data_IF_359592259842
#
_entry.id   IF_359592259842
#
_cell.length_a   1.000
_cell.length_b   1.000
_cell.length_c   1.000
_cell.angle_alpha   90.00
_cell.angle_beta   90.00
_cell.angle_gamma   90.00
#
_symmetry.space_group_name_H-M   'P 1'
#
loop_
_entity.id
_entity.type
_entity.pdbx_description
1 polymer ?
#
# COMPACT_ATOMS: atom_id res chain seq x y z
N UNK A 1 -17.37 8.46 -28.00
CA UNK A 1 -18.64 6.93 -27.75
C UNK A 1 -18.97 6.99 -26.14
N UNK A 2 -20.13 7.49 -26.16
CA UNK A 2 -21.19 7.14 -24.90
C UNK A 2 -21.16 5.75 -23.93
N UNK A 3 -20.12 5.58 -23.48
CA UNK A 3 -19.96 4.19 -22.69
C UNK A 3 -21.55 4.00 -22.52
N UNK A 4 -22.63 3.31 -22.36
CA UNK A 4 -23.43 2.65 -21.80
C UNK A 4 -23.58 2.46 -20.65
N UNK A 5 -24.42 2.95 -19.25
CA UNK A 5 -24.63 3.14 -17.21
C UNK A 5 -24.33 1.38 -18.01
N UNK A 6 -24.61 0.22 -18.53
CA UNK A 6 -24.91 -1.12 -18.25
C UNK A 6 -23.33 -1.67 -18.71
N UNK A 7 -22.72 -0.80 -19.46
CA UNK A 7 -21.29 -1.84 -19.89
C UNK A 7 -20.37 -0.63 -18.86
N UNK A 8 -20.38 0.00 -18.19
CA UNK A 8 -19.36 0.37 -17.14
C UNK A 8 -19.21 -0.38 -15.81
N UNK A 9 -20.36 -1.02 -15.70
CA UNK A 9 -20.67 -2.00 -14.65
C UNK A 9 -20.25 -3.34 -14.75
N UNK A 10 -20.85 -3.60 -15.53
CA UNK A 10 -20.38 -4.63 -16.48
C UNK A 10 -18.85 -4.79 -16.58
N UNK A 11 -18.13 -4.22 -16.92
CA UNK A 11 -16.66 -3.85 -17.17
C UNK A 11 -15.71 -4.36 -15.67
N UNK A 12 -16.28 -3.93 -14.74
CA UNK A 12 -15.40 -4.16 -12.97
C UNK A 12 -16.06 -5.39 -12.96
N UNK A 13 -17.38 -5.66 -13.16
CA UNK A 13 -17.74 -6.96 -12.71
C UNK A 13 -16.95 -8.33 -13.80
N UNK A 14 -16.36 -7.84 -14.80
CA UNK A 14 -15.38 -8.65 -15.66
C UNK A 14 -14.27 -9.11 -14.92
N UNK A 15 -14.01 -7.88 -14.56
CA UNK A 15 -12.43 -7.85 -14.05
C UNK A 15 -12.16 -8.70 -12.29
N UNK A 16 -13.42 -8.52 -11.58
CA UNK A 16 -13.95 -9.18 -10.21
C UNK A 16 -14.03 -11.00 -10.76
N UNK A 17 -14.72 -11.07 -11.88
CA UNK A 17 -14.69 -12.71 -12.11
C UNK A 17 -13.57 -13.23 -12.50
N UNK A 18 -12.77 -12.28 -13.41
CA UNK A 18 -11.40 -12.51 -13.44
C UNK A 18 -10.59 -13.12 -12.50
N UNK A 19 -10.38 -12.14 -11.28
CA UNK A 19 -9.75 -12.15 -10.38
C UNK A 19 -10.01 -13.37 -9.61
N UNK A 20 -11.57 -13.46 -9.24
CA UNK A 20 -11.51 -14.74 -8.65
C UNK A 20 -12.02 -16.15 -8.95
N UNK A 21 -11.35 -16.31 -10.27
CA UNK A 21 -10.93 -17.45 -11.09
C UNK A 21 -9.29 -17.81 -10.97
N UNK A 22 -8.41 -16.77 -10.67
CA UNK A 22 -7.30 -16.93 -9.63
C UNK A 22 -7.28 -17.54 -8.51
N UNK A 23 -7.02 -19.01 -8.96
CA UNK A 23 -6.88 -19.92 -7.29
C UNK A 23 -5.78 -20.38 -7.43
N UNK A 24 -4.96 -20.47 -8.51
CA UNK A 24 -3.82 -21.34 -8.64
C UNK A 24 -2.56 -20.64 -7.81
N UNK A 25 -1.59 -21.34 -6.86
CA UNK A 25 -0.57 -20.28 -6.25
C UNK A 25 0.21 -19.82 -7.26
N UNK A 26 0.67 -20.32 -8.85
CA UNK A 26 1.47 -19.29 -9.59
C UNK A 26 0.88 -18.29 -10.20
N UNK A 27 -0.55 -17.69 -9.94
CA UNK A 27 -1.60 -16.44 -10.32
C UNK A 27 -0.97 -15.81 -8.98
N UNK A 28 -1.05 -15.85 -7.93
CA UNK A 28 -1.58 -15.01 -6.46
C UNK A 28 -0.79 -13.47 -6.83
N UNK A 29 0.53 -13.44 -7.59
CA UNK A 29 0.84 -11.93 -8.39
C UNK A 29 -0.33 -11.43 -9.51
N UNK A 30 -0.22 -12.04 -10.46
CA UNK A 30 -1.50 -11.41 -11.04
C UNK A 30 -2.81 -11.17 -10.23
N UNK A 31 -3.41 -11.73 -9.63
CA UNK A 31 -4.14 -11.77 -8.61
C UNK A 31 -4.37 -10.42 -7.91
N UNK A 32 -3.18 -10.26 -7.11
CA UNK A 32 -2.98 -8.80 -6.43
C UNK A 32 -2.74 -7.82 -6.70
N UNK A 33 -1.81 -7.74 -8.12
CA UNK A 33 -1.99 -6.67 -9.28
C UNK A 33 -3.69 -6.23 -9.70
N UNK A 34 -4.23 -6.97 -10.01
CA UNK A 34 -5.74 -6.86 -10.23
C UNK A 34 -6.32 -5.95 -9.40
N UNK A 35 -5.85 -6.75 -7.78
CA UNK A 35 -6.88 -6.13 -6.71
C UNK A 35 -6.86 -4.75 -6.39
N UNK A 36 -5.49 -4.71 -6.38
CA UNK A 36 -4.76 -3.05 -6.75
C UNK A 36 -5.88 -2.18 -7.41
N UNK A 37 -5.86 -2.94 -8.83
CA UNK A 37 -6.70 -1.93 -10.07
C UNK A 37 -8.21 -2.11 -9.16
N UNK A 38 -8.78 -2.82 -9.03
CA UNK A 38 -10.03 -2.64 -8.71
C UNK A 38 -10.25 -1.48 -7.25
N UNK A 39 -9.18 -1.57 -6.60
CA UNK A 39 -9.68 -0.72 -5.24
C UNK A 39 -9.15 0.57 -5.43
N UNK A 40 -7.82 0.98 -6.80
CA UNK A 40 -7.62 2.17 -7.03
C UNK A 40 -8.88 2.65 -8.06
N UNK A 41 -9.42 1.91 -8.78
CA UNK A 41 -10.72 2.17 -9.69
C UNK A 41 -12.28 2.29 -8.93
N UNK A 42 -12.19 1.72 -7.61
CA UNK A 42 -13.47 1.93 -6.68
C UNK A 42 -13.15 3.34 -5.83
N UNK A 43 -11.84 3.62 -5.23
CA UNK A 43 -11.75 5.02 -4.81
C UNK A 43 -11.68 6.06 -5.58
N UNK A 44 -11.21 5.96 -6.54
CA UNK A 44 -11.36 7.43 -8.12
C UNK A 44 -12.92 7.61 -8.09
N UNK A 45 -13.54 6.30 -8.45
CA UNK A 45 -15.12 6.16 -8.56
C UNK A 45 -15.77 7.32 -7.14
N UNK A 46 -15.23 6.80 -6.42
CA UNK A 46 -15.97 7.25 -5.01
C UNK A 46 -15.75 8.90 -4.97
N UNK A 47 -14.71 9.28 -5.12
CA UNK A 47 -13.95 10.77 -5.40
C UNK A 47 -14.89 11.47 -5.92
N UNK A 48 -14.95 10.90 -7.30
CA UNK A 48 -15.56 11.57 -8.16
C UNK A 48 -17.11 11.75 -8.04
N UNK A 49 -17.44 10.80 -7.35
CA UNK A 49 -19.14 11.02 -6.54
C UNK A 49 -19.26 11.85 -5.79
N UNK A 50 -18.05 11.78 -4.58
CA UNK A 50 -18.02 12.83 -3.90
C UNK A 50 -17.94 14.92 -4.23
N UNK A 51 -17.51 14.60 -5.08
CA UNK A 51 -16.93 15.71 -5.93
C UNK A 51 -18.45 16.04 -6.98
N UNK A 52 -19.14 15.50 -6.77
CA UNK A 52 -20.91 15.76 -7.58
C UNK A 52 -21.59 16.16 -6.72
N UNK A 53 -21.41 15.44 -5.39
CA UNK A 53 -22.40 15.67 -3.71
C UNK A 53 -21.91 16.94 -3.33
N UNK A 54 -20.32 17.42 -3.16
CA UNK A 54 -20.00 18.77 -2.65
C UNK A 54 -20.52 19.66 -3.60
N UNK A 55 -20.36 19.87 -4.93
CA UNK A 55 -20.76 20.87 -5.70
C UNK A 55 -22.77 20.97 -5.82
N UNK A 56 -23.66 19.70 -5.57
CA UNK A 56 -24.53 19.77 -5.44
C UNK A 56 -25.04 20.89 -4.20
N UNK A 57 -24.25 20.09 -2.79
CA UNK A 57 -24.78 21.17 -1.80
C UNK A 57 -24.48 22.43 -1.44
N UNK A 58 -22.96 22.83 -2.16
CA UNK A 58 -22.45 23.69 -2.21
C UNK A 58 -23.07 25.07 -2.91
N UNK A 59 -22.75 24.29 -3.99
CA UNK A 59 -23.98 25.31 -5.10
C UNK A 59 -25.01 24.88 -5.28
N UNK A 60 -26.02 23.97 -5.71
CA UNK A 60 -27.11 23.70 -6.20
C UNK A 60 -28.39 24.02 -4.95
N UNK A 61 -28.12 23.35 -4.08
CA UNK A 61 -29.23 23.41 -2.45
C UNK A 61 -28.88 25.21 -1.76
N UNK A 62 -27.29 25.63 -2.10
CA UNK A 62 -27.86 27.16 -1.65
C UNK A 62 -29.06 28.22 -1.76
N UNK A 63 -29.97 28.25 -1.23
CA UNK A 63 -30.80 29.34 -1.51
C UNK A 63 -30.38 30.74 -1.24
N UNK A 64 -29.21 30.82 -0.45
CA UNK A 64 -28.87 32.51 -0.86
C UNK A 64 -27.84 32.60 -2.51
N UNK A 65 -27.94 31.86 -3.26
CA UNK A 65 -27.10 31.59 -4.28
C UNK A 65 -28.19 31.67 -5.55
N UNK A 66 -28.07 33.31 -5.64
CA UNK A 66 -29.15 33.69 -7.56
C UNK A 66 -28.81 32.54 -8.66
N UNK A 67 -30.25 31.74 -9.39
CA UNK A 67 -29.81 31.14 -10.82
C UNK A 67 -28.40 31.22 -11.82
N UNK A 68 -28.18 32.62 -11.82
CA UNK A 68 -27.23 33.30 -12.46
C UNK A 68 -25.64 32.70 -11.70
N UNK A 69 -25.55 33.45 -10.35
CA UNK A 69 -24.78 32.69 -10.07
C UNK A 69 -24.50 30.86 -9.75
N UNK A 70 -25.38 30.18 -9.43
CA UNK A 70 -25.79 28.59 -9.49
C UNK A 70 -24.94 28.37 -11.34
N UNK A 71 -25.66 28.68 -11.96
CA UNK A 71 -25.26 28.93 -13.84
C UNK A 71 -23.41 28.98 -14.00
N UNK A 72 -22.81 30.24 -13.44
CA UNK A 72 -21.56 30.33 -13.32
C UNK A 72 -20.93 29.39 -13.29
N UNK A 73 -21.09 28.94 -11.55
CA UNK A 73 -20.52 28.40 -11.19
C UNK A 73 -20.23 26.80 -11.84
N UNK A 74 -21.52 26.25 -11.98
CA UNK A 74 -21.88 24.89 -12.98
C UNK A 74 -20.99 24.66 -14.15
N UNK A 75 -20.77 25.96 -14.83
CA UNK A 75 -19.73 26.31 -16.01
C UNK A 75 -18.57 26.14 -15.89
N UNK A 76 -18.07 26.85 -14.87
CA UNK A 76 -17.02 26.60 -14.52
C UNK A 76 -16.34 25.18 -13.69
N UNK A 77 -17.19 24.54 -12.70
CA UNK A 77 -16.86 23.26 -12.38
C UNK A 77 -16.72 22.00 -13.86
N UNK A 78 -17.60 22.21 -14.78
CA UNK A 78 -17.87 21.50 -16.26
C UNK A 78 -16.27 21.42 -16.67
N UNK A 79 -15.90 22.71 -16.98
CA UNK A 79 -14.57 23.07 -17.53
C UNK A 79 -13.40 22.78 -17.00
N UNK A 80 -13.04 22.53 -15.63
CA UNK A 80 -12.21 21.83 -14.74
C UNK A 80 -12.16 20.50 -14.55
N UNK A 81 -13.81 20.07 -15.05
CA UNK A 81 -13.66 18.24 -15.11
C UNK A 81 -12.91 18.11 -16.46
N UNK A 82 -13.59 19.03 -17.63
CA UNK A 82 -12.92 18.53 -18.59
C UNK A 82 -11.09 18.85 -18.84
N UNK A 83 -10.50 19.70 -18.12
CA UNK A 83 -9.45 19.83 -18.24
C UNK A 83 -8.43 18.88 -17.29
N UNK A 84 -9.50 18.06 -16.01
CA UNK A 84 -8.51 17.24 -15.40
C UNK A 84 -8.47 15.80 -16.32
N UNK A 85 -9.84 15.75 -16.41
CA UNK A 85 -9.62 14.78 -17.95
C UNK A 85 -8.10 14.15 -18.90
N UNK A 86 -8.12 15.54 -19.65
CA UNK A 86 -6.86 15.77 -20.98
C UNK A 86 -5.67 15.57 -19.90
N UNK A 87 -5.18 15.34 -18.49
CA UNK A 87 -4.09 15.62 -18.10
C UNK A 87 -3.84 14.10 -17.62
N UNK A 88 -4.82 13.53 -17.54
CA UNK A 88 -4.40 11.70 -17.18
C UNK A 88 -4.01 10.75 -17.98
N UNK A 89 -3.26 11.30 -19.10
CA UNK A 89 -2.71 10.07 -20.41
C UNK A 89 -1.21 9.73 -19.39
N UNK A 90 -1.59 8.13 -19.56
CA UNK A 90 -0.34 7.26 -18.70
C UNK A 90 0.83 7.78 -19.63
N UNK A 91 1.88 8.83 -18.30
CA UNK A 91 3.40 8.01 -19.24
C UNK A 91 3.82 6.66 -19.26
N UNK A 92 4.47 6.60 -20.83
CA UNK A 92 4.74 5.07 -20.80
C UNK A 92 5.99 4.27 -20.30
N UNK A 93 5.71 4.04 -18.58
CA UNK A 93 6.83 3.59 -18.02
C UNK A 93 6.71 2.18 -17.70
N UNK A 94 7.53 1.72 -18.56
CA UNK A 94 8.38 -0.08 -18.80
C UNK A 94 9.11 -0.07 -16.73
N UNK A 95 9.29 1.23 -16.76
CA UNK A 95 10.54 1.44 -15.76
C UNK A 95 9.65 1.00 -14.34
N UNK A 96 7.94 1.42 -13.95
CA UNK A 96 7.46 0.98 -12.96
C UNK A 96 6.72 -0.59 -12.63
N UNK A 97 7.24 -1.40 -13.87
CA UNK A 97 6.92 -3.53 -13.60
C UNK A 97 7.89 -3.51 -13.22
N UNK A 98 9.15 -3.02 -13.32
CA UNK A 98 10.34 -3.11 -12.55
C UNK A 98 10.58 -3.27 -11.21
N UNK A 99 10.03 -2.17 -10.47
CA UNK A 99 10.34 -1.23 -9.53
C UNK A 99 9.11 -2.43 -8.55
N UNK A 100 7.67 -2.43 -9.29
CA UNK A 100 6.32 -3.31 -8.56
C UNK A 100 6.91 -4.89 -8.40
N UNK A 101 7.70 -5.31 -9.35
CA UNK A 101 8.28 -7.04 -9.08
C UNK A 101 9.23 -6.77 -8.12
N UNK A 102 10.29 -6.21 -8.03
CA UNK A 102 11.23 -5.88 -7.29
C UNK A 102 10.83 -6.14 -5.66
N UNK A 103 10.00 -5.26 -5.22
CA UNK A 103 9.28 -4.70 -3.99
C UNK A 103 8.36 -6.37 -3.77
N UNK A 104 8.22 -7.03 -4.52
CA UNK A 104 6.96 -7.97 -4.14
C UNK A 104 7.77 -9.28 -4.17
N UNK A 105 9.09 -9.39 -4.44
CA UNK A 105 10.06 -10.77 -4.86
C UNK A 105 10.61 -10.67 -3.21
N UNK A 106 10.69 -9.28 -2.48
CA UNK A 106 11.26 -9.47 -0.84
C UNK A 106 10.17 -9.86 -0.05
N UNK A 107 9.38 -10.15 0.04
CA UNK A 107 7.95 -10.52 1.21
C UNK A 107 7.97 -12.25 1.11
N UNK A 108 8.72 -13.01 -0.36
CA UNK A 108 8.59 -14.28 0.46
C UNK A 108 10.13 -14.72 0.29
N UNK A 109 11.72 -13.88 1.11
CA UNK A 109 12.05 -14.32 1.81
C UNK A 109 12.21 -14.97 3.18
N UNK A 110 11.90 -15.90 3.44
CA UNK A 110 12.02 -16.37 5.27
C UNK A 110 13.20 -15.84 5.73
N UNK A 111 14.12 -15.47 6.71
CA UNK A 111 14.94 -16.01 7.37
C UNK A 111 14.79 -17.35 8.07
N UNK A 112 15.79 -18.27 7.30
CA UNK A 112 15.77 -19.65 7.86
C UNK A 112 16.47 -19.59 9.37
N UNK A 113 15.86 -19.86 10.15
CA UNK A 113 16.89 -20.14 11.53
C UNK A 113 17.60 -21.47 11.07
N UNK A 114 18.76 -21.21 11.09
CA UNK A 114 19.74 -22.54 11.34
C UNK A 114 19.69 -22.95 12.77
N UNK A 115 19.28 -24.56 12.78
CA UNK A 115 19.80 -25.97 13.09
C UNK A 115 21.14 -26.24 13.52
N UNK A 116 21.70 -25.62 14.07
CA UNK A 116 23.21 -26.36 13.89
C UNK A 116 22.98 -27.50 15.15
N UNK A 117 22.88 -28.55 15.18
CA UNK A 117 22.85 -29.34 16.01
C UNK A 117 24.07 -30.02 16.32
N UNK A 118 24.65 -30.61 17.41
CA UNK A 118 25.95 -31.21 17.40
C UNK A 118 25.92 -32.86 18.62
N UNK A 119 26.42 -33.76 17.68
CA UNK A 119 26.05 -34.97 18.37
C UNK A 119 27.20 -35.17 18.83
N UNK A 120 27.26 -35.55 20.85
CA UNK A 120 28.46 -36.58 21.51
C UNK A 120 29.80 -36.90 20.52
N UNK A 121 31.07 -37.02 21.47
CA UNK A 121 31.13 -37.91 22.76
C UNK A 121 32.61 -36.87 23.40
N UNK A 122 32.71 -37.96 24.49
CA UNK A 122 33.79 -38.03 25.98
C UNK A 122 34.79 -37.84 25.61
N UNK A 123 35.91 -37.48 26.57
CA UNK A 123 36.14 -37.47 27.95
C UNK A 123 37.34 -36.95 28.33
N UNK A 124 36.94 -37.09 29.72
CA UNK A 124 38.76 -37.05 30.71
C UNK A 124 38.85 -35.57 31.10
N UNK A 125 39.28 -35.12 32.51
CA UNK A 125 38.89 -35.51 33.55
C UNK A 125 40.20 -35.35 34.23
N UNK A 126 40.73 -34.54 35.05
CA UNK A 126 41.74 -34.47 35.46
C UNK A 126 41.94 -32.81 36.62
N UNK A 127 41.93 -32.63 37.87
CA UNK A 127 42.46 -31.61 38.82
C UNK A 127 43.79 -31.24 38.80
N UNK A 128 44.23 -30.56 39.60
CA UNK A 128 43.65 -28.69 40.37
C UNK A 128 45.00 -27.75 40.22
N UNK A 129 43.77 -26.71 41.07
CA UNK A 129 45.59 -25.78 41.45
C UNK A 129 45.64 -24.42 41.09
N UNK A 130 46.34 -23.22 41.00
CA UNK A 130 46.41 -22.34 42.35
C UNK A 130 46.28 -21.55 41.92
N UNK A 131 45.72 -20.21 42.48
CA UNK A 131 46.32 -19.13 42.99
C UNK A 131 46.56 -17.59 42.33
N UNK A 132 45.76 -17.11 42.17
CA UNK A 132 46.29 -15.66 42.53
C UNK A 132 45.53 -14.22 42.04
N UNK A 133 44.80 -13.37 42.87
CA UNK A 133 43.65 -12.18 42.95
C UNK A 133 44.84 -10.89 42.91
N UNK A 134 45.05 -9.90 43.20
CA UNK A 134 43.90 -8.90 42.84
C UNK A 134 44.24 -7.45 42.37
N UNK A 135 43.72 -6.94 41.59
CA UNK A 135 43.36 -5.42 41.73
C UNK A 135 42.44 -4.24 41.29
N UNK A 136 41.30 -3.77 42.06
CA UNK A 136 41.53 -2.14 42.49
C UNK A 136 40.80 -1.51 41.13
N UNK A 137 40.28 -0.39 41.04
CA UNK A 137 39.17 -0.28 41.66
C UNK A 137 38.60 1.07 40.68
N UNK A 138 37.51 1.57 40.75
CA UNK A 138 36.93 2.92 40.52
C UNK A 138 35.80 2.71 39.78
N UNK A 139 34.55 2.78 40.25
CA UNK A 139 33.17 3.63 39.77
C UNK A 139 33.57 5.09 38.75
N UNK A 140 32.89 4.50 37.63
CA UNK A 140 32.47 6.01 37.19
C UNK A 140 31.02 6.19 36.43
N UNK A 141 30.15 6.62 36.54
CA UNK A 141 28.99 6.52 35.92
C UNK A 141 28.89 7.17 34.07
N UNK A 142 28.27 6.03 33.68
CA UNK A 142 28.02 6.99 32.13
C UNK A 142 26.19 6.55 32.10
N UNK A 143 25.23 7.41 32.43
CA UNK A 143 23.67 7.64 31.95
C UNK A 143 23.37 6.65 30.43
N UNK A 144 22.47 6.38 30.37
CA UNK A 144 21.94 6.20 28.89
C UNK A 144 20.33 5.60 29.37
N UNK A 145 19.52 6.55 29.66
CA UNK A 145 18.20 6.76 29.41
C UNK A 145 17.46 5.38 28.77
N UNK A 146 16.79 4.99 29.64
CA UNK A 146 15.11 4.62 30.20
C UNK A 146 14.46 4.47 28.38
N UNK A 147 14.03 3.09 28.08
CA UNK A 147 12.95 2.65 27.40
C UNK A 147 11.87 2.71 28.00
N UNK A 148 10.61 2.66 27.67
CA UNK A 148 9.58 2.15 28.13
C UNK A 148 8.36 3.93 28.17
N UNK A 149 7.03 4.03 27.73
CA UNK A 149 5.90 3.52 27.12
C UNK A 149 6.01 4.64 25.62
#
# INVERSE_FOLDING_TARGET
MPVRKQEAHRALELLEDYHSKLIKPQDRQLRLAIERVIRIFKSRLFQALLDIQEFYELTLLDDNKSIQQKTVETIRIANKWETDGVRREIPNDESEYRLVSNAFLQDNRKPERNVDTPDSAKQIGTVPTTIISPSADTDEKKVAFIIVY
#
